data_IF_907788857687
#
_entry.id   IF_907788857687
#
_cell.length_a   1.000
_cell.length_b   1.000
_cell.length_c   1.000
_cell.angle_alpha   90.00
_cell.angle_beta   90.00
_cell.angle_gamma   90.00
#
_symmetry.space_group_name_H-M   'P 1'
#
loop_
_entity.id
_entity.type
_entity.pdbx_description
1 polymer ?
#
# COMPACT_ATOMS: atom_id res chain seq x y z
N UNK A 1 -42.82 28.37 -63.07
CA UNK A 1 -42.88 28.00 -61.85
C UNK A 1 -41.55 28.12 -61.57
N UNK A 2 -40.61 28.80 -60.39
CA UNK A 2 -40.50 28.68 -59.27
C UNK A 2 -39.05 27.64 -59.32
N UNK A 3 -37.56 28.43 -59.01
CA UNK A 3 -37.20 29.33 -57.96
C UNK A 3 -35.48 29.13 -58.07
N UNK A 4 -34.88 30.34 -58.38
CA UNK A 4 -34.03 30.82 -57.54
C UNK A 4 -32.88 30.16 -56.83
N UNK A 5 -31.47 30.98 -57.95
CA UNK A 5 -30.44 31.27 -57.62
C UNK A 5 -30.33 31.58 -55.64
N UNK A 6 -29.70 30.63 -54.68
CA UNK A 6 -29.13 31.75 -53.87
C UNK A 6 -28.23 30.73 -52.76
N UNK A 7 -26.37 31.40 -52.71
CA UNK A 7 -25.58 31.31 -51.64
C UNK A 7 -25.11 30.14 -50.81
N UNK A 8 -23.50 29.96 -51.02
CA UNK A 8 -22.65 29.71 -50.42
C UNK A 8 -22.94 29.56 -48.99
N UNK A 9 -23.21 28.66 -47.87
CA UNK A 9 -23.33 28.74 -46.33
C UNK A 9 -22.06 27.34 -46.37
N UNK A 10 -21.11 27.33 -46.52
CA UNK A 10 -20.18 27.45 -44.68
C UNK A 10 -20.39 26.56 -44.12
N UNK A 11 -20.34 25.22 -43.56
CA UNK A 11 -19.73 24.99 -42.35
C UNK A 11 -18.83 23.77 -42.03
N UNK A 12 -17.21 23.64 -42.83
CA UNK A 12 -16.54 22.86 -42.26
C UNK A 12 -16.45 22.78 -40.93
N UNK A 13 -17.01 21.91 -40.17
CA UNK A 13 -16.84 21.84 -38.57
C UNK A 13 -15.96 20.49 -38.88
N UNK A 14 -14.80 21.47 -38.43
CA UNK A 14 -13.55 20.61 -37.96
C UNK A 14 -14.13 20.28 -36.71
N UNK A 15 -14.07 19.14 -36.33
CA UNK A 15 -13.84 18.13 -35.00
C UNK A 15 -12.14 18.54 -34.75
N UNK A 16 -12.06 19.83 -34.08
CA UNK A 16 -10.87 19.39 -33.57
C UNK A 16 -11.21 18.53 -32.33
N UNK A 17 -10.80 17.71 -32.54
CA UNK A 17 -10.24 16.44 -31.63
C UNK A 17 -8.82 17.53 -30.72
N UNK A 18 -9.61 18.33 -29.96
CA UNK A 18 -8.44 18.51 -28.81
C UNK A 18 -8.33 16.85 -28.18
N UNK A 19 -7.28 16.67 -28.48
CA UNK A 19 -6.31 15.66 -27.32
C UNK A 19 -7.14 15.47 -26.04
N UNK A 20 -8.10 15.50 -25.37
CA UNK A 20 -8.03 15.06 -24.13
C UNK A 20 -6.64 14.70 -23.78
N UNK A 21 -5.02 15.92 -23.74
CA UNK A 21 -4.43 15.72 -22.90
C UNK A 21 -4.71 15.60 -21.90
N UNK A 22 -5.11 14.67 -20.65
CA UNK A 22 -5.12 14.34 -19.53
C UNK A 22 -3.49 14.47 -19.17
N UNK A 23 -3.14 15.50 -18.57
CA UNK A 23 -1.59 15.40 -18.18
C UNK A 23 -1.58 14.27 -17.35
N UNK A 24 -1.18 13.27 -18.02
CA UNK A 24 -0.93 11.96 -17.24
C UNK A 24 0.31 11.97 -15.77
N UNK A 25 -0.97 12.65 -14.59
CA UNK A 25 0.16 12.00 -13.28
C UNK A 25 1.02 12.01 -13.22
N UNK A 26 1.65 13.58 -12.38
CA UNK A 26 2.91 14.00 -11.97
C UNK A 26 2.89 13.44 -10.38
N UNK A 27 1.64 13.48 -9.65
CA UNK A 27 1.68 13.51 -8.50
C UNK A 27 2.38 11.93 -8.40
N UNK A 28 3.01 11.64 -6.89
CA UNK A 28 3.70 10.85 -7.00
C UNK A 28 2.53 10.17 -6.16
N UNK A 29 2.03 8.57 -6.60
CA UNK A 29 1.41 7.41 -5.49
C UNK A 29 1.37 8.00 -3.89
N UNK A 30 0.87 7.92 -2.70
CA UNK A 30 0.91 8.25 -1.46
C UNK A 30 1.27 7.13 -1.18
N UNK A 31 1.39 5.13 -1.64
CA UNK A 31 2.10 4.33 -1.45
C UNK A 31 4.17 4.73 -1.97
N UNK A 32 3.67 5.18 -2.75
CA UNK A 32 5.27 5.61 -3.82
C UNK A 32 6.03 6.36 -2.28
N UNK A 33 5.15 7.50 -2.04
CA UNK A 33 6.24 8.65 -0.79
C UNK A 33 6.61 8.19 -0.23
N UNK A 34 5.77 6.74 0.59
CA UNK A 34 6.10 6.04 1.57
C UNK A 34 6.73 5.02 1.66
N UNK A 35 6.80 4.34 0.26
CA UNK A 35 7.90 3.41 0.02
C UNK A 35 9.60 4.24 0.29
N UNK A 36 9.43 5.19 0.27
CA UNK A 36 10.64 6.27 -0.68
C UNK A 36 11.19 6.55 1.11
N UNK A 37 10.26 6.74 1.63
CA UNK A 37 10.56 6.98 3.20
C UNK A 37 10.94 6.37 3.83
N UNK A 38 10.42 5.30 4.11
CA UNK A 38 10.56 3.90 5.50
C UNK A 38 11.11 2.83 4.97
N UNK A 39 11.05 2.43 3.57
CA UNK A 39 11.55 1.30 2.94
C UNK A 39 12.78 1.73 1.87
N UNK A 40 13.98 0.85 2.48
CA UNK A 40 15.34 0.48 2.05
C UNK A 40 15.89 -0.74 0.81
N UNK A 41 17.02 -0.21 0.41
CA UNK A 41 17.56 -1.62 -0.34
C UNK A 41 16.48 -2.40 -1.17
N UNK A 42 16.16 -3.76 -0.73
CA UNK A 42 15.79 -4.69 -1.56
C UNK A 42 13.81 -4.71 -1.05
N UNK A 43 13.46 -4.05 0.28
CA UNK A 43 12.33 -3.30 0.66
C UNK A 43 11.44 -2.40 -0.30
N UNK A 44 12.51 -1.69 -0.80
CA UNK A 44 12.02 -0.24 -1.48
C UNK A 44 11.93 -0.69 -2.77
N UNK A 45 12.22 -1.99 -3.53
CA UNK A 45 12.26 -2.39 -4.51
C UNK A 45 11.19 -3.38 -4.70
N UNK A 46 10.71 -4.30 -3.68
CA UNK A 46 10.12 -4.75 -3.89
C UNK A 46 8.23 -4.62 -3.97
N UNK A 47 7.82 -5.10 -5.03
CA UNK A 47 5.94 -4.47 -5.08
C UNK A 47 5.60 -5.29 -3.76
N UNK A 48 4.75 -4.67 -3.49
CA UNK A 48 3.83 -4.27 -2.38
C UNK A 48 3.02 -3.44 -2.02
N UNK A 49 1.73 -3.86 -1.19
CA UNK A 49 0.69 -2.80 -0.83
C UNK A 49 1.49 -2.28 0.52
N UNK A 50 1.36 -1.08 0.60
CA UNK A 50 1.59 0.02 2.15
C UNK A 50 0.21 0.08 2.53
N UNK A 51 0.05 -0.22 3.37
CA UNK A 51 -1.10 0.39 4.91
C UNK A 51 0.06 1.48 5.49
N UNK A 52 -0.71 2.94 5.50
CA UNK A 52 -0.46 4.04 6.49
C UNK A 52 -1.08 4.05 7.68
N UNK A 53 -0.62 3.74 8.73
CA UNK A 53 -1.27 3.65 10.01
C UNK A 53 -1.37 5.26 10.82
N UNK A 54 -0.56 6.23 10.15
CA UNK A 54 -0.47 7.18 10.80
C UNK A 54 -1.49 8.15 10.39
N UNK A 55 -1.41 8.12 9.03
CA UNK A 55 -2.78 9.26 8.29
C UNK A 55 -4.21 8.44 8.38
N UNK A 56 -4.55 7.67 7.26
CA UNK A 56 -5.89 7.04 6.89
C UNK A 56 -6.59 5.90 7.51
N UNK A 57 -5.59 5.13 8.55
CA UNK A 57 -5.89 4.19 9.21
C UNK A 57 -5.80 3.99 10.65
N UNK A 58 -6.17 5.22 10.97
CA UNK A 58 -6.82 5.38 12.61
C UNK A 58 -7.38 3.82 13.22
N UNK A 59 -8.63 3.56 12.62
CA UNK A 59 -9.40 2.42 12.56
C UNK A 59 -8.33 1.05 13.09
N UNK A 60 -6.90 1.13 12.59
CA UNK A 60 -5.92 0.08 13.16
C UNK A 60 -5.61 -0.10 15.06
N UNK A 61 -5.66 1.18 15.70
CA UNK A 61 -5.01 1.51 17.22
C UNK A 61 -6.49 0.41 17.96
N UNK A 62 -7.52 0.60 17.72
CA UNK A 62 -8.34 -0.41 18.40
C UNK A 62 -7.91 -2.22 18.49
N UNK A 63 -6.87 -2.02 17.60
CA UNK A 63 -6.32 -3.96 17.81
C UNK A 63 -4.95 -4.12 18.62
N UNK A 64 -5.19 -4.89 18.88
CA UNK A 64 -4.48 -5.58 19.84
C UNK A 64 -2.76 -5.99 18.70
N UNK A 65 -3.04 -6.67 18.07
CA UNK A 65 -2.09 -7.17 17.14
C UNK A 65 -2.63 -6.57 15.23
N UNK A 66 -1.46 -5.61 14.88
CA UNK A 66 -1.90 -5.18 13.61
C UNK A 66 -1.82 -6.65 12.61
N UNK A 67 -1.69 -7.68 12.61
CA UNK A 67 -1.93 -8.68 11.49
C UNK A 67 -3.72 -9.00 11.93
N UNK A 68 -4.39 -9.03 12.90
CA UNK A 68 -6.11 -8.97 13.00
C UNK A 68 -6.35 -7.79 11.99
N UNK A 69 -5.73 -6.68 12.23
CA UNK A 69 -6.67 -5.52 11.43
C UNK A 69 -6.36 -5.82 10.10
N UNK A 70 -5.30 -6.04 9.67
CA UNK A 70 -4.44 -6.24 7.75
C UNK A 70 -5.71 -7.16 7.27
N UNK A 71 -6.71 -7.91 8.18
CA UNK A 71 -7.23 -9.18 7.86
C UNK A 71 -8.63 -8.57 7.28
N UNK A 72 -8.91 -9.02 5.15
CA UNK A 72 -9.85 -8.43 4.79
C UNK A 72 -9.29 -7.25 4.23
N UNK A 73 -7.99 -6.58 4.52
CA UNK A 73 -7.61 -5.21 3.89
C UNK A 73 -6.62 -5.75 2.99
N UNK A 74 -6.31 -6.70 3.19
CA UNK A 74 -4.92 -6.86 2.54
C UNK A 74 -5.71 -8.41 1.45
N UNK A 75 -4.87 -8.23 0.01
CA UNK A 75 -5.97 -9.26 -0.77
C UNK A 75 -4.79 -10.11 -0.43
N UNK A 76 -5.89 -11.83 -0.17
CA UNK A 76 -5.17 -12.65 0.03
C UNK A 76 -4.46 -13.07 1.13
N UNK A 77 -4.44 -12.48 2.13
CA UNK A 77 -4.07 -12.61 3.59
C UNK A 77 -5.01 -12.76 4.82
N UNK A 78 -4.41 -14.41 5.53
CA UNK A 78 -5.30 -14.39 6.19
C UNK A 78 -4.36 -14.56 7.39
N UNK A 79 -5.05 -14.83 8.89
CA UNK A 79 -4.15 -14.95 10.13
C UNK A 79 -4.51 -16.16 10.80
N UNK A 80 -4.07 -16.87 11.09
CA UNK A 80 -3.83 -18.20 11.92
C UNK A 80 -3.31 -17.78 13.47
N UNK A 81 -4.39 -18.29 14.27
CA UNK A 81 -4.34 -17.83 15.78
C UNK A 81 -3.44 -19.19 16.13
N UNK A 82 -2.25 -19.53 16.77
CA UNK A 82 -1.53 -20.46 17.40
C UNK A 82 -1.93 -20.84 18.37
N UNK A 83 -2.01 -22.26 18.95
CA UNK A 83 -2.40 -22.75 20.58
C UNK A 83 -1.73 -21.79 21.34
N UNK A 84 -1.13 -21.06 21.41
CA UNK A 84 -0.14 -20.18 22.23
C UNK A 84 -1.25 -18.71 21.92
N UNK A 85 -1.85 -18.26 21.22
CA UNK A 85 -1.94 -17.09 21.14
C UNK A 85 -1.66 -16.29 20.10
N UNK A 86 -0.64 -17.03 19.29
CA UNK A 86 0.89 -16.20 18.06
C UNK A 86 -0.47 -16.30 16.72
N UNK A 87 -0.10 -14.96 16.23
CA UNK A 87 -0.91 -14.65 15.42
C UNK A 87 -0.15 -14.83 14.05
N UNK A 88 -0.27 -15.73 13.38
CA UNK A 88 0.87 -16.09 12.13
C UNK A 88 0.24 -15.44 10.77
N UNK A 89 0.68 -14.69 9.95
CA UNK A 89 0.34 -14.30 8.63
C UNK A 89 0.20 -15.01 7.65
N UNK A 90 -0.78 -15.67 6.77
CA UNK A 90 -0.53 -16.35 5.29
C UNK A 90 -0.78 -15.96 3.97
N UNK A 91 -0.14 -15.74 3.10
CA UNK A 91 -0.70 -14.77 1.91
C UNK A 91 -0.58 -15.69 0.70
N UNK A 92 -1.96 -16.05 0.43
CA UNK A 92 -1.45 -17.27 -0.81
C UNK A 92 -1.15 -18.79 -0.51
N UNK A 93 -1.76 -19.44 0.80
CA UNK A 93 -1.46 -20.38 1.15
C UNK A 93 -0.10 -20.65 1.91
N UNK A 94 0.79 -19.64 1.92
CA UNK A 94 2.14 -19.94 2.57
C UNK A 94 2.47 -18.97 3.77
N UNK A 95 3.11 -19.29 4.46
CA UNK A 95 3.27 -18.70 6.22
C UNK A 95 4.24 -17.74 5.44
N UNK A 96 3.83 -16.42 5.78
CA UNK A 96 4.61 -14.96 4.87
C UNK A 96 5.60 -14.46 6.09
N UNK A 97 7.34 -14.17 5.87
CA UNK A 97 7.80 -13.62 6.61
C UNK A 97 7.74 -12.70 7.57
N UNK A 98 8.08 -11.86 8.73
CA UNK A 98 7.66 -10.89 9.10
C UNK A 98 8.60 -10.31 9.15
N UNK A 99 9.12 -8.77 9.37
CA UNK A 99 10.19 -8.17 9.48
C UNK A 99 9.66 -6.68 10.14
N UNK A 100 10.43 -6.31 11.10
CA UNK A 100 10.83 -4.88 11.61
C UNK A 100 11.60 -4.18 11.25
N UNK A 101 11.32 -3.02 10.88
CA UNK A 101 12.43 -2.01 10.49
C UNK A 101 13.64 -3.12 9.59
N UNK A 102 13.08 -3.88 8.80
CA UNK A 102 13.79 -4.12 7.91
C UNK A 102 14.99 -5.65 8.51
N UNK A 103 14.41 -5.79 9.80
CA UNK A 103 15.13 -7.20 10.56
C UNK A 103 13.80 -8.05 10.47
N UNK A 104 14.43 -9.25 10.42
CA UNK A 104 13.79 -10.60 10.63
C UNK A 104 13.15 -10.80 12.08
N UNK A 105 11.76 -10.96 12.11
CA UNK A 105 11.48 -11.07 13.57
C UNK A 105 10.32 -11.93 13.48
N UNK A 106 10.12 -13.13 14.52
CA UNK A 106 9.23 -13.91 14.65
C UNK A 106 7.96 -13.33 14.92
N UNK A 107 7.03 -14.24 14.25
CA UNK A 107 5.12 -13.68 14.77
C UNK A 107 4.67 -13.36 16.15
N UNK A 108 5.60 -14.34 17.20
CA UNK A 108 5.19 -13.81 18.75
C UNK A 108 5.75 -12.69 18.86
N UNK A 109 6.57 -11.88 18.45
CA UNK A 109 7.01 -10.66 18.82
C UNK A 109 5.72 -9.45 18.36
N UNK A 110 5.03 -9.96 17.27
CA UNK A 110 4.19 -8.95 17.19
C UNK A 110 3.00 -8.81 18.09
N UNK A 111 2.87 -9.79 19.57
CA UNK A 111 1.67 -9.62 20.51
C UNK A 111 2.51 -8.37 21.04
N UNK A 112 4.12 -8.25 21.35
CA UNK A 112 5.01 -6.98 22.54
C UNK A 112 4.77 -5.94 21.71
N UNK A 113 4.29 -5.92 20.26
CA UNK A 113 4.32 -4.67 19.79
C UNK A 113 3.18 -3.42 19.67
N UNK A 114 2.69 -2.19 19.74
CA UNK A 114 1.43 -1.76 20.11
C UNK A 114 1.39 -1.19 18.72
N UNK A 115 0.11 -1.35 18.58
CA UNK A 115 -0.34 -1.29 17.17
C UNK A 115 -0.33 0.52 16.57
N UNK A 116 0.10 1.25 18.05
CA UNK A 116 0.00 2.83 17.49
C UNK A 116 1.27 3.65 17.39
N UNK A 117 2.56 2.33 17.72
CA UNK A 117 4.06 2.65 17.28
C UNK A 117 4.20 2.22 15.86
N UNK A 118 3.52 2.10 15.24
CA UNK A 118 3.65 1.73 13.75
C UNK A 118 3.29 2.88 12.79
N UNK A 119 3.78 2.99 11.98
CA UNK A 119 4.02 4.07 10.82
C UNK A 119 3.48 3.54 9.81
N UNK A 120 4.01 2.48 9.00
CA UNK A 120 3.77 2.13 7.65
C UNK A 120 3.86 0.38 8.35
N UNK A 121 2.95 -0.39 7.13
CA UNK A 121 3.06 -1.73 7.16
C UNK A 121 2.96 -1.78 5.20
N UNK A 122 4.12 -2.54 4.97
CA UNK A 122 4.21 -3.10 3.82
C UNK A 122 4.15 -4.63 3.28
N UNK A 123 2.90 -4.91 2.79
CA UNK A 123 2.96 -6.66 2.63
C UNK A 123 3.67 -6.44 1.10
N UNK A 124 4.74 -7.40 1.21
CA UNK A 124 5.18 -7.85 -0.42
C UNK A 124 4.13 -9.00 -0.62
N UNK A 125 3.63 -9.41 -1.74
CA UNK A 125 2.82 -10.85 -2.08
C UNK A 125 3.45 -11.51 -2.87
N UNK A 126 4.52 -11.26 -3.43
CA UNK A 126 5.37 -11.68 -4.32
C UNK A 126 6.52 -12.25 -4.11
N UNK A 127 7.43 -13.07 -4.48
CA UNK A 127 8.05 -13.74 -4.16
C UNK A 127 9.49 -12.67 -3.70
N UNK A 128 9.78 -12.59 -2.50
CA UNK A 128 11.36 -11.48 -1.78
C UNK A 128 12.59 -12.47 -1.64
N UNK A 129 13.25 -11.94 -2.44
CA UNK A 129 14.38 -12.31 -1.84
C UNK A 129 15.12 -12.43 -0.49
N UNK A 130 14.38 -11.27 0.35
CA UNK A 130 14.87 -11.47 1.77
C UNK A 130 14.19 -12.57 2.39
N UNK A 131 13.01 -13.04 2.18
CA UNK A 131 11.65 -13.89 3.06
C UNK A 131 12.73 -15.43 2.52
N UNK A 132 13.01 -15.85 4.00
CA UNK A 132 14.15 -17.64 3.84
C UNK A 132 12.31 -18.64 4.04
N UNK A 133 12.62 -19.82 2.91
CA UNK A 133 11.99 -19.89 3.12
C UNK A 133 10.20 -19.95 2.74
N UNK A 134 9.86 -18.74 2.56
CA UNK A 134 8.45 -18.42 2.16
C UNK A 134 8.47 -17.13 0.67
N UNK A 135 7.32 -17.24 0.06
CA UNK A 135 7.47 -16.23 -0.73
C UNK A 135 6.90 -15.18 -0.72
N UNK A 136 6.39 -15.03 0.41
CA UNK A 136 6.01 -13.47 0.59
C UNK A 136 6.06 -12.79 1.99
N UNK A 137 6.03 -11.63 2.15
CA UNK A 137 6.86 -10.84 3.59
C UNK A 137 6.04 -9.89 4.08
N UNK A 138 5.55 -9.50 5.57
CA UNK A 138 5.12 -8.42 6.09
C UNK A 138 6.27 -7.77 6.88
N UNK A 139 6.43 -6.18 6.23
CA UNK A 139 7.48 -5.65 6.72
C UNK A 139 6.64 -4.40 7.54
N UNK A 140 6.32 -4.13 8.92
CA UNK A 140 6.59 -3.44 9.83
C UNK A 140 7.24 -1.85 9.79
N UNK A 141 7.07 -0.89 9.69
CA UNK A 141 7.79 -0.03 10.04
C UNK A 141 7.40 1.05 11.31
N UNK A 142 8.22 0.85 12.34
CA UNK A 142 8.00 1.93 13.64
C UNK A 142 7.84 2.92 13.13
N UNK A 143 7.11 3.56 14.49
CA UNK A 143 7.43 5.30 14.28
C UNK A 143 8.80 5.87 14.84
N UNK A 144 9.42 6.58 13.65
CA UNK A 144 10.92 7.31 14.47
C UNK A 144 10.29 8.16 15.30
N UNK A 145 11.50 8.12 16.24
CA UNK A 145 11.38 9.48 17.76
C UNK A 145 10.87 10.91 17.23
N UNK A 146 11.66 11.22 15.88
CA UNK A 146 11.63 12.42 15.18
C UNK A 146 10.23 12.97 14.34
N UNK A 147 9.12 11.63 13.94
CA UNK A 147 8.14 12.05 13.11
C UNK A 147 6.64 12.41 14.38
N UNK A 148 6.91 11.96 14.90
CA UNK A 148 5.41 12.41 16.42
C UNK A 148 5.59 13.59 16.53
N UNK A 149 6.20 14.88 15.96
CA UNK A 149 6.51 15.94 16.60
C UNK A 149 5.40 16.88 15.13
N UNK A 150 5.77 16.73 13.75
CA UNK A 150 5.18 17.48 13.00
C UNK A 150 3.66 17.87 12.84
N UNK A 151 2.77 16.71 13.39
CA UNK A 151 1.56 16.88 13.08
C UNK A 151 1.17 17.66 14.50
N UNK A 152 1.18 18.84 15.10
CA UNK A 152 0.84 18.96 16.34
C UNK A 152 0.14 20.69 16.03
#
# INVERSE_FOLDING_TARGET
MKKIFLTSMLFTTALAVTAQRYPGQNAPLKEDILNKEYCTGMFKSADGTILDLTGDNTSAMGYLNILDWMQGRVAGLQVYTSRNGVRIPYIHDSRASIFIDEIPVDAGFLNSLSVNDIAIVKVIRGPFAGSIGSNSAVAIYTIQEGEAEEEK
#
